data_IF_286322857316
#
_entry.id   IF_286322857316
#
_cell.length_a   1.000
_cell.length_b   1.000
_cell.length_c   1.000
_cell.angle_alpha   90.00
_cell.angle_beta   90.00
_cell.angle_gamma   90.00
#
_symmetry.space_group_name_H-M   'P 1'
#
loop_
_entity.id
_entity.type
_entity.pdbx_description
1 polymer ?
#
# COMPACT_ATOMS: atom_id res chain seq x y z
N UNK A 1 0.62 -21.41 11.07
CA UNK A 1 0.91 -20.18 12.14
C UNK A 1 2.57 -19.89 12.65
N UNK A 2 2.90 -21.12 12.40
CA UNK A 2 4.46 -21.13 13.21
C UNK A 2 5.61 -19.91 11.49
N UNK A 3 6.42 -19.41 12.01
CA UNK A 3 7.05 -18.08 10.91
C UNK A 3 6.36 -17.31 10.57
N UNK A 4 5.81 -16.44 10.62
CA UNK A 4 5.26 -15.15 10.06
C UNK A 4 6.25 -14.11 10.72
N UNK A 5 7.17 -13.16 10.01
CA UNK A 5 8.06 -11.53 10.31
C UNK A 5 7.24 -10.96 10.52
N UNK A 6 6.92 -10.60 11.90
CA UNK A 6 6.46 -9.30 12.41
C UNK A 6 7.52 -8.50 12.72
N UNK A 7 6.97 -7.09 11.85
CA UNK A 7 7.38 -5.54 11.91
C UNK A 7 6.97 -4.36 12.55
N UNK A 8 7.35 -3.53 12.72
CA UNK A 8 6.74 -2.18 13.26
C UNK A 8 7.46 -0.91 12.10
N UNK A 9 6.78 -0.12 12.47
CA UNK A 9 6.80 0.92 11.08
C UNK A 9 8.34 1.51 11.35
N UNK A 10 9.17 2.03 12.52
CA UNK A 10 10.21 2.13 13.34
C UNK A 10 11.56 1.49 12.41
N UNK A 11 11.09 -0.04 12.19
CA UNK A 11 12.00 -1.20 11.77
C UNK A 11 11.80 -1.09 10.08
N UNK A 12 10.60 -0.73 9.82
CA UNK A 12 10.60 -0.88 8.25
C UNK A 12 11.28 0.21 7.62
N UNK A 13 10.74 1.24 8.62
CA UNK A 13 11.84 2.85 8.04
C UNK A 13 13.14 2.62 8.50
N UNK A 14 14.50 1.85 9.77
CA UNK A 14 15.15 2.05 9.70
C UNK A 14 16.07 0.86 8.15
N UNK A 15 14.99 -0.45 7.50
CA UNK A 15 15.61 -1.09 6.92
C UNK A 15 15.51 -0.13 5.49
N UNK A 16 14.59 0.50 5.05
CA UNK A 16 14.60 1.53 3.95
C UNK A 16 15.87 2.71 4.35
N UNK A 17 16.16 3.29 5.47
CA UNK A 17 17.09 3.90 5.38
C UNK A 17 18.49 3.19 5.11
N UNK A 18 18.54 2.05 5.07
CA UNK A 18 19.80 1.30 5.08
C UNK A 18 20.35 1.31 6.82
N UNK A 19 20.16 1.29 7.56
CA UNK A 19 20.08 0.80 9.27
C UNK A 19 20.25 0.16 10.00
N UNK A 20 19.36 -0.99 9.47
CA UNK A 20 19.25 -2.46 9.70
C UNK A 20 19.30 -2.88 8.23
N UNK A 21 20.54 -3.99 8.67
CA UNK A 21 21.40 -4.33 6.99
C UNK A 21 21.04 -5.82 6.87
N UNK A 22 20.83 -6.55 8.38
CA UNK A 22 20.81 -8.22 8.18
C UNK A 22 19.32 -8.95 9.16
N UNK A 23 19.04 -9.91 8.31
CA UNK A 23 17.43 -10.13 9.00
C UNK A 23 17.79 -10.51 10.48
N UNK A 24 18.69 -10.73 10.98
CA UNK A 24 19.29 -11.01 12.71
C UNK A 24 19.43 -9.89 13.73
N UNK A 25 19.01 -8.68 12.72
CA UNK A 25 19.45 -7.49 13.42
C UNK A 25 18.04 -7.77 14.39
N UNK A 26 18.98 -7.21 15.93
CA UNK A 26 18.40 -7.07 17.08
C UNK A 26 17.18 -6.23 17.22
N UNK A 27 16.56 -5.38 16.67
CA UNK A 27 15.73 -4.95 16.22
C UNK A 27 14.26 -5.58 16.01
N UNK A 28 14.55 -6.53 14.47
CA UNK A 28 13.98 -7.81 14.31
C UNK A 28 13.60 -9.07 14.97
N UNK A 29 14.80 -9.31 16.02
CA UNK A 29 14.89 -10.36 16.56
C UNK A 29 13.73 -10.09 17.86
N UNK A 30 14.02 -9.05 18.31
CA UNK A 30 13.43 -8.90 19.39
C UNK A 30 11.94 -9.10 19.50
N UNK A 31 11.30 -8.35 17.85
CA UNK A 31 9.62 -8.50 17.68
C UNK A 31 9.44 -10.01 17.13
N UNK A 32 10.26 -10.82 16.81
CA UNK A 32 10.12 -12.12 16.55
C UNK A 32 10.71 -13.80 17.35
N UNK A 33 11.03 -13.23 18.71
CA UNK A 33 11.50 -14.14 19.64
C UNK A 33 11.45 -15.58 19.15
N UNK A 34 10.59 -16.57 18.58
CA UNK A 34 10.28 -17.79 18.09
C UNK A 34 10.71 -18.29 16.90
N UNK A 35 11.57 -16.96 16.20
CA UNK A 35 12.00 -17.43 15.14
C UNK A 35 13.73 -17.68 14.74
N UNK A 36 13.84 -18.68 14.72
CA UNK A 36 15.66 -18.35 13.91
C UNK A 36 15.64 -17.43 12.81
N UNK A 37 16.32 -16.59 12.95
CA UNK A 37 16.53 -15.50 11.84
C UNK A 37 17.70 -15.53 11.41
N UNK A 38 17.99 -16.12 10.34
CA UNK A 38 19.03 -15.54 9.79
C UNK A 38 20.07 -14.78 9.17
N UNK A 39 21.56 -14.78 9.84
CA UNK A 39 22.04 -13.90 9.08
C UNK A 39 22.90 -13.54 7.86
N UNK A 40 21.17 -13.11 7.08
CA UNK A 40 21.09 -12.57 5.91
C UNK A 40 21.22 -10.95 5.55
N UNK A 41 22.26 -10.58 4.39
CA UNK A 41 21.89 -9.40 4.32
C UNK A 41 20.58 -9.23 3.77
N UNK A 42 20.32 -7.61 3.78
CA UNK A 42 18.95 -7.27 3.81
C UNK A 42 19.17 -6.89 2.27
N UNK A 43 18.38 -6.82 1.10
CA UNK A 43 18.00 -6.29 -0.02
C UNK A 43 16.78 -5.81 -0.49
N UNK A 44 17.06 -4.40 -0.19
CA UNK A 44 16.04 -3.31 -0.51
C UNK A 44 15.58 -3.21 -1.92
N UNK A 45 14.32 -3.67 -2.21
CA UNK A 45 13.70 -2.60 -3.66
C UNK A 45 12.49 -2.18 -3.01
N UNK A 46 13.07 -0.73 -4.06
CA UNK A 46 12.32 0.09 -4.36
C UNK A 46 11.29 0.40 -5.77
N UNK A 47 10.50 0.86 -5.92
CA UNK A 47 10.16 1.63 -7.37
C UNK A 47 10.84 2.97 -7.64
N UNK A 48 11.36 2.87 -9.00
CA UNK A 48 11.49 4.30 -9.41
C UNK A 48 10.77 5.33 -8.89
N UNK A 49 11.25 6.45 -9.46
CA UNK A 49 10.64 7.78 -9.31
C UNK A 49 8.99 8.03 -10.04
N UNK A 50 8.41 9.01 -9.30
CA UNK A 50 6.83 9.31 -9.90
C UNK A 50 5.74 7.96 -9.29
N UNK A 51 5.43 7.28 -8.60
CA UNK A 51 5.18 6.51 -8.49
C UNK A 51 4.05 6.10 -7.14
N UNK A 52 2.62 6.10 -7.51
CA UNK A 52 1.63 5.78 -6.14
C UNK A 52 2.23 4.77 -4.67
N UNK A 53 2.96 3.76 -5.28
CA UNK A 53 3.12 2.91 -4.46
C UNK A 53 4.36 3.34 -3.40
N UNK A 54 5.27 4.11 -4.26
CA UNK A 54 6.48 4.87 -3.27
C UNK A 54 5.18 6.31 -2.31
N UNK A 55 4.35 6.49 -3.03
CA UNK A 55 3.36 7.49 -1.96
C UNK A 55 2.81 6.81 -0.92
N UNK A 56 2.25 5.74 -1.27
CA UNK A 56 1.47 5.10 -0.41
C UNK A 56 3.00 4.35 1.18
N UNK A 57 3.93 3.80 0.45
CA UNK A 57 5.04 3.27 1.98
C UNK A 57 5.57 4.70 2.64
N UNK A 58 6.04 5.46 1.66
CA UNK A 58 6.51 7.15 2.17
C UNK A 58 5.83 7.50 3.10
N UNK A 59 4.51 7.77 2.68
CA UNK A 59 3.43 8.36 3.36
C UNK A 59 2.98 7.69 5.32
N UNK A 60 3.10 6.60 4.60
CA UNK A 60 3.54 5.44 5.82
C UNK A 60 4.34 5.37 6.86
N UNK A 61 5.55 5.67 6.18
CA UNK A 61 6.51 5.49 6.75
C UNK A 61 6.88 6.99 7.44
N UNK A 62 6.50 7.92 6.98
CA UNK A 62 6.85 9.47 7.01
C UNK A 62 5.67 9.89 8.74
N UNK A 63 4.90 8.95 8.95
CA UNK A 63 3.99 9.61 10.01
C UNK A 63 4.14 9.15 11.36
N UNK A 64 5.13 7.85 11.19
CA UNK A 64 5.48 7.61 12.57
C UNK A 64 6.92 7.66 12.69
N UNK A 65 8.34 7.80 11.42
CA UNK A 65 9.36 7.77 11.26
C UNK A 65 10.11 9.65 11.25
N UNK A 66 9.94 10.17 12.02
CA UNK A 66 10.65 11.86 11.65
C UNK A 66 12.02 11.76 11.29
N UNK A 67 12.71 10.53 11.38
CA UNK A 67 14.11 10.80 10.33
C UNK A 67 13.66 10.10 9.32
N UNK A 68 12.53 9.34 9.29
CA UNK A 68 12.17 8.58 7.54
C UNK A 68 12.11 10.02 6.69
N UNK A 69 10.92 10.87 7.34
CA UNK A 69 10.58 12.08 6.44
C UNK A 69 11.24 13.27 6.57
N UNK A 70 12.65 13.17 7.72
CA UNK A 70 13.65 14.34 7.44
C UNK A 70 14.76 14.06 5.89
N UNK A 71 14.82 12.47 5.63
CA UNK A 71 16.09 12.02 5.43
C UNK A 71 15.44 11.04 3.40
N UNK A 72 14.08 11.00 3.51
CA UNK A 72 13.93 10.28 2.40
C UNK A 72 13.38 11.37 2.22
N UNK A 73 12.11 11.59 3.01
CA UNK A 73 10.93 12.18 2.50
C UNK A 73 9.74 11.76 2.07
N UNK A 74 8.37 11.84 2.06
CA UNK A 74 7.33 11.99 1.68
C UNK A 74 6.89 12.28 0.41
N UNK A 75 6.26 11.13 -0.46
CA UNK A 75 5.81 11.62 -2.10
C UNK A 75 6.10 10.70 -3.05
N UNK A 76 5.88 10.63 -4.25
CA UNK A 76 6.03 9.65 -5.04
C UNK A 76 7.33 9.36 -5.77
N UNK A 77 8.61 10.42 -5.18
CA UNK A 77 9.53 9.77 -5.59
C UNK A 77 10.34 10.34 -4.40
N UNK A 78 10.27 9.47 -3.39
CA UNK A 78 11.51 9.85 -2.20
C UNK A 78 12.97 9.38 -2.59
N UNK A 79 13.93 9.82 -1.84
CA UNK A 79 14.90 10.16 -1.56
C UNK A 79 15.83 8.86 -1.11
N UNK A 80 15.41 7.69 -1.39
CA UNK A 80 15.98 5.97 -1.03
C UNK A 80 17.59 6.19 -0.70
N UNK A 81 17.98 5.80 0.03
CA UNK A 81 19.46 5.98 0.21
C UNK A 81 20.08 5.02 0.12
N UNK A 82 19.18 3.67 -0.05
CA UNK A 82 19.72 2.17 -0.30
C UNK A 82 18.87 1.64 -1.01
N UNK A 83 18.94 0.46 -1.51
CA UNK A 83 18.46 -0.07 -2.81
C UNK A 83 18.63 0.21 -4.17
N UNK A 84 17.52 -0.78 -4.71
CA UNK A 84 17.44 -0.82 -6.27
C UNK A 84 15.84 -0.30 -6.74
N UNK A 85 16.08 0.50 -7.43
CA UNK A 85 14.88 0.92 -8.07
C UNK A 85 14.31 -0.07 -9.49
N UNK A 86 13.00 -0.18 -9.46
CA UNK A 86 12.16 -0.72 -10.48
C UNK A 86 11.11 -0.16 -11.11
N UNK A 87 10.65 0.12 -12.43
CA UNK A 87 10.16 0.81 -13.20
C UNK A 87 8.57 0.13 -12.73
N UNK A 88 8.55 -1.54 -13.10
CA UNK A 88 7.13 -2.02 -13.02
C UNK A 88 7.14 -2.60 -11.84
N UNK A 89 5.91 -2.91 -11.22
CA UNK A 89 6.26 -4.05 -9.89
C UNK A 89 6.69 -5.10 -10.03
N UNK A 90 6.04 -5.88 -11.88
CA UNK A 90 5.91 -7.75 -11.72
C UNK A 90 7.77 -7.27 -12.05
N UNK A 91 8.38 -6.69 -12.31
CA UNK A 91 9.84 -6.73 -12.22
C UNK A 91 10.44 -6.68 -10.56
N UNK A 92 10.02 -5.94 -9.68
CA UNK A 92 10.05 -5.90 -8.42
C UNK A 92 10.04 -6.94 -7.89
N UNK A 93 8.51 -7.26 -8.30
CA UNK A 93 8.09 -9.13 -7.36
C UNK A 93 8.96 -10.52 -7.83
N UNK A 94 9.36 -10.33 -9.20
CA UNK A 94 10.23 -11.60 -9.77
C UNK A 94 11.02 -11.34 -8.88
N UNK A 95 12.17 -9.76 -9.09
CA UNK A 95 13.35 -9.88 -8.64
C UNK A 95 13.32 -10.13 -6.80
N UNK A 96 11.94 -10.10 -5.71
CA UNK A 96 11.94 -10.75 -4.86
C UNK A 96 12.43 -11.77 -4.58
N UNK A 97 11.02 -12.58 -5.62
CA UNK A 97 10.89 -14.07 -5.66
C UNK A 97 12.66 -14.65 -6.00
N UNK A 98 13.27 -14.14 -6.49
CA UNK A 98 15.17 -14.52 -6.51
C UNK A 98 15.66 -14.22 -6.08
N UNK A 99 15.94 -13.00 -5.35
CA UNK A 99 16.98 -12.59 -4.44
C UNK A 99 16.69 -12.94 -2.66
N UNK A 100 17.88 -14.13 -1.97
CA UNK A 100 17.11 -14.22 -1.25
C UNK A 100 17.62 -12.86 0.01
N UNK A 101 16.62 -13.11 1.46
CA UNK A 101 16.81 -11.56 1.83
C UNK A 101 16.60 -10.03 1.29
N UNK A 102 15.72 -10.82 0.22
CA UNK A 102 14.74 -9.04 -0.59
C UNK A 102 14.13 -8.71 0.54
N UNK A 103 13.68 -7.66 0.36
CA UNK A 103 12.42 -6.78 1.06
C UNK A 103 12.06 -5.98 -0.11
N UNK A 104 10.96 -5.74 -0.12
CA UNK A 104 10.36 -4.91 -0.93
C UNK A 104 8.30 -4.45 -0.56
N UNK A 105 8.21 -3.78 -1.66
CA UNK A 105 6.40 -3.63 -1.32
C UNK A 105 5.74 -3.61 -2.63
N UNK A 106 4.60 -4.06 -2.58
CA UNK A 106 3.78 -4.44 -4.12
C UNK A 106 2.20 -4.46 -3.99
N UNK A 107 1.59 -4.30 -4.43
CA UNK A 107 -0.20 -4.28 -4.03
C UNK A 107 -0.37 -6.15 -3.99
N UNK A 108 -1.48 -6.40 -3.25
CA UNK A 108 -1.50 -7.08 -2.68
C UNK A 108 -1.63 -8.43 -3.42
N UNK A 109 -2.52 -8.89 -4.17
CA UNK A 109 -2.81 -9.89 -5.56
C UNK A 109 -1.58 -9.88 -6.00
N UNK A 110 -0.79 -9.06 -6.47
CA UNK A 110 0.43 -9.19 -7.15
C UNK A 110 1.56 -10.20 -6.52
N UNK A 111 1.50 -9.89 -4.83
CA UNK A 111 2.62 -10.25 -4.53
C UNK A 111 2.21 -11.78 -4.24
N UNK A 112 0.69 -12.01 -3.56
CA UNK A 112 -0.14 -13.35 -3.61
C UNK A 112 -0.26 -14.08 -4.80
N UNK A 113 -0.22 -13.80 -5.89
CA UNK A 113 -0.06 -14.53 -7.47
C UNK A 113 1.05 -14.81 -7.72
N UNK A 114 2.49 -14.41 -7.46
CA UNK A 114 3.83 -14.73 -7.43
C UNK A 114 3.99 -15.65 -5.95
N UNK A 115 3.23 -16.03 -5.23
CA UNK A 115 4.01 -16.76 -3.51
C UNK A 115 5.16 -16.17 -3.00
N UNK A 116 4.64 -14.55 -2.88
CA UNK A 116 5.74 -13.72 -1.97
C UNK A 116 5.00 -13.41 -0.82
N UNK A 117 6.23 -14.21 0.36
CA UNK A 117 5.30 -14.44 1.66
C UNK A 117 5.30 -12.66 2.41
N UNK A 118 4.18 -12.24 3.00
CA UNK A 118 3.94 -11.16 3.68
C UNK A 118 4.73 -10.69 5.08
N UNK A 119 4.79 -9.63 5.27
CA UNK A 119 4.88 -9.34 7.00
C UNK A 119 4.10 -9.11 7.12
N UNK A 120 3.79 -9.47 8.79
CA UNK A 120 2.59 -8.91 9.55
C UNK A 120 3.12 -7.29 10.23
N UNK A 121 2.58 -6.37 9.92
CA UNK A 121 3.06 -4.93 10.08
C UNK A 121 2.27 -4.64 11.10
N UNK A 122 2.79 -4.10 11.99
CA UNK A 122 2.07 -3.59 13.95
C UNK A 122 1.33 -2.24 13.69
N UNK A 123 -0.04 -2.06 13.58
CA UNK A 123 -0.58 -0.77 12.90
C UNK A 123 -0.95 -0.28 14.07
N UNK A 124 -1.48 1.05 14.14
CA UNK A 124 -1.50 2.21 14.78
C UNK A 124 -3.06 1.71 16.42
N UNK A 125 -3.10 0.07 16.37
CA UNK A 125 -4.24 0.01 17.56
C UNK A 125 -3.04 -1.09 18.55
N UNK A 126 -1.88 -1.23 17.80
CA UNK A 126 -0.85 -2.24 18.40
C UNK A 126 -0.84 -3.79 17.97
N UNK A 127 -1.78 -4.02 17.23
CA UNK A 127 -1.91 -5.40 16.66
C UNK A 127 -0.82 -5.95 15.62
N UNK A 128 -0.62 -6.71 15.25
CA UNK A 128 0.62 -7.31 14.43
C UNK A 128 -0.62 -8.01 12.92
N UNK A 129 -0.80 -7.09 11.84
CA UNK A 129 -1.87 -7.57 11.33
C UNK A 129 -1.44 -7.88 9.73
N UNK A 130 -1.95 -9.00 9.16
CA UNK A 130 -1.24 -9.33 7.89
C UNK A 130 -1.94 -8.62 7.02
N UNK A 131 -1.80 -8.50 5.63
CA UNK A 131 -2.51 -8.42 4.42
C UNK A 131 -3.15 -8.63 4.45
N UNK A 132 -4.75 -8.88 3.88
CA UNK A 132 -5.66 -9.17 3.26
C UNK A 132 -6.80 -8.49 3.05
N UNK A 133 -7.73 -8.88 1.87
CA UNK A 133 -8.77 -7.94 1.68
C UNK A 133 -9.57 -7.67 3.10
N UNK A 134 -10.01 -8.46 4.06
CA UNK A 134 -10.26 -7.98 5.26
C UNK A 134 -10.04 -7.10 5.83
N UNK A 135 -8.36 -7.29 6.03
CA UNK A 135 -7.54 -6.11 6.91
C UNK A 135 -7.67 -4.97 6.08
N UNK A 136 -7.46 -4.74 4.49
CA UNK A 136 -7.46 -3.70 3.78
C UNK A 136 -8.86 -2.83 3.94
N UNK A 137 -10.22 -3.60 3.75
CA UNK A 137 -11.64 -3.39 4.40
C UNK A 137 -11.40 -2.72 5.61
N UNK A 138 -11.31 -3.60 6.63
CA UNK A 138 -10.71 -2.79 8.42
C UNK A 138 -10.52 -1.69 8.10
N UNK A 139 -9.02 -1.04 7.23
CA UNK A 139 -8.82 -0.04 7.30
C UNK A 139 -9.51 1.22 6.43
N UNK A 140 -9.94 0.96 5.54
CA UNK A 140 -10.70 1.78 4.95
C UNK A 140 -12.14 2.34 5.35
N UNK A 141 -12.83 1.30 6.16
CA UNK A 141 -13.77 1.82 7.33
C UNK A 141 -13.19 2.91 7.96
N UNK A 142 -12.34 2.48 8.62
CA UNK A 142 -11.74 3.42 9.74
C UNK A 142 -11.03 4.55 9.51
N UNK A 143 -10.86 4.79 8.10
CA UNK A 143 -9.69 5.59 7.48
C UNK A 143 -10.22 7.70 7.46
N UNK A 144 -11.37 7.30 8.04
CA UNK A 144 -11.61 8.69 8.29
C UNK A 144 -12.88 9.24 6.93
N UNK A 145 -13.37 10.18 7.27
CA UNK A 145 -14.43 10.68 6.26
C UNK A 145 -14.38 11.10 4.70
N UNK A 146 -14.49 10.44 4.34
CA UNK A 146 -14.13 11.05 2.76
C UNK A 146 -14.33 12.35 2.42
N UNK A 147 -13.73 13.12 2.06
CA UNK A 147 -13.90 14.60 1.87
C UNK A 147 -14.09 14.99 0.60
N UNK A 148 -14.61 15.91 0.20
CA UNK A 148 -15.45 16.72 -1.19
C UNK A 148 -14.60 16.55 -2.69
N UNK A 149 -13.40 16.84 -2.75
CA UNK A 149 -12.44 16.47 -3.18
C UNK A 149 -11.53 14.92 -3.28
N UNK A 150 -12.09 13.57 -2.56
CA UNK A 150 -11.83 12.27 -2.33
C UNK A 150 -10.32 12.51 -2.20
N UNK A 151 -9.23 13.30 -1.79
CA UNK A 151 -8.40 13.49 -1.17
C UNK A 151 -7.53 12.63 0.46
N UNK A 152 -8.33 11.90 0.76
CA UNK A 152 -7.68 10.81 1.73
C UNK A 152 -6.58 10.21 1.71
N UNK A 153 -5.69 9.81 3.19
CA UNK A 153 -4.91 8.89 3.00
C UNK A 153 -5.16 7.88 4.15
N UNK A 154 -5.43 6.27 3.54
CA UNK A 154 -5.37 5.53 4.56
C UNK A 154 -4.51 5.10 5.45
N UNK A 155 -3.14 5.06 5.30
CA UNK A 155 -2.10 4.35 5.43
C UNK A 155 -1.68 4.93 7.00
N UNK A 156 -1.26 4.04 8.04
CA UNK A 156 -1.51 4.39 9.58
C UNK A 156 -3.25 4.09 10.11
N UNK A 157 -4.10 4.09 9.39
CA UNK A 157 -5.49 4.21 9.59
C UNK A 157 -6.01 3.57 11.38
N UNK A 158 -6.64 3.67 11.60
CA UNK A 158 -7.03 3.06 13.23
C UNK A 158 -7.23 2.13 13.31
N UNK A 159 -8.03 1.38 14.38
CA UNK A 159 -8.73 0.06 14.48
C UNK A 159 -7.61 -1.28 14.58
N UNK A 160 -8.77 -2.17 15.44
CA UNK A 160 -7.81 -3.52 15.52
C UNK A 160 -6.81 -4.48 14.62
N UNK A 161 -7.92 -4.48 13.25
CA UNK A 161 -7.71 -4.89 12.12
C UNK A 161 -7.61 -4.26 11.19
N UNK A 162 -7.25 -3.25 11.24
CA UNK A 162 -6.55 -2.54 9.83
C UNK A 162 -5.25 -2.76 9.64
N UNK A 163 -5.02 -3.10 8.28
CA UNK A 163 -3.82 -2.97 7.61
C UNK A 163 -3.32 -1.50 7.26
N UNK A 164 -2.11 -1.25 8.02
CA UNK A 164 -1.61 -0.11 8.30
C UNK A 164 -0.93 0.66 7.05
N UNK A 165 -0.94 -0.29 5.56
CA UNK A 165 -0.41 0.02 4.59
C UNK A 165 -1.66 -0.24 3.42
N UNK A 166 -2.42 0.49 3.72
CA UNK A 166 -3.63 0.59 2.85
C UNK A 166 -4.00 2.00 1.85
N UNK A 167 -4.92 1.88 0.85
CA UNK A 167 -4.77 2.94 0.02
C UNK A 167 -6.34 2.92 -0.94
N UNK A 168 -6.67 3.96 -1.14
CA UNK A 168 -7.85 3.86 -2.31
C UNK A 168 -6.57 4.29 -3.87
N UNK A 169 -7.07 3.75 -5.10
CA UNK A 169 -6.35 4.77 -5.94
C UNK A 169 -7.98 5.46 -6.96
N UNK A 170 -7.28 6.27 -7.32
CA UNK A 170 -8.05 7.76 -8.34
C UNK A 170 -8.15 6.95 -10.06
N UNK A 171 -9.44 7.85 -10.10
CA UNK A 171 -9.14 8.03 -11.48
C UNK A 171 -9.52 9.74 -11.17
N UNK A 172 -8.27 10.15 -12.32
CA UNK A 172 -8.77 11.69 -12.46
C UNK A 172 -9.24 11.99 -14.18
N UNK A 173 -10.76 12.28 -13.93
CA UNK A 173 -11.33 12.53 -14.72
C UNK A 173 -11.89 14.31 -15.43
N UNK A 174 -11.64 14.56 -16.73
CA UNK A 174 -11.81 15.87 -16.69
C UNK A 174 -13.59 15.97 -16.57
N UNK A 175 -13.97 16.81 -16.20
CA UNK A 175 -15.65 17.08 -15.80
C UNK A 175 -16.38 17.50 -16.82
N UNK A 176 -15.77 18.55 -17.72
CA UNK A 176 -16.21 18.77 -18.81
C UNK A 176 -15.28 17.99 -20.10
N UNK A 177 -15.38 17.45 -20.83
CA UNK A 177 -14.77 16.99 -22.02
C UNK A 177 -14.89 17.23 -23.21
N UNK A 178 -13.53 17.67 -23.70
CA UNK A 178 -13.67 18.72 -24.94
C UNK A 178 -14.72 18.02 -26.28
N UNK A 179 -14.53 16.43 -26.26
CA UNK A 179 -15.67 16.10 -26.95
C UNK A 179 -16.80 15.47 -25.95
N UNK A 180 -17.88 15.73 -26.33
CA UNK A 180 -19.35 15.57 -25.58
C UNK A 180 -19.67 14.25 -25.76
N UNK A 181 -19.01 13.21 -27.07
CA UNK A 181 -19.12 12.19 -27.06
C UNK A 181 -18.58 11.05 -26.42
N UNK A 182 -17.59 11.46 -25.92
CA UNK A 182 -16.48 11.04 -25.05
C UNK A 182 -16.34 11.03 -23.73
N UNK A 183 -17.49 12.39 -23.44
CA UNK A 183 -17.72 12.64 -21.98
C UNK A 183 -18.82 11.55 -22.03
N UNK A 184 -19.87 11.46 -22.22
CA UNK A 184 -20.99 10.28 -22.63
C UNK A 184 -20.34 9.20 -21.50
N UNK A 185 -18.99 8.55 -23.02
CA UNK A 185 -18.90 7.49 -22.83
C UNK A 185 -18.08 7.07 -21.68
N UNK A 186 -17.36 8.13 -20.90
CA UNK A 186 -16.71 7.82 -20.33
C UNK A 186 -17.52 7.85 -18.29
N UNK A 187 -18.83 8.88 -18.88
CA UNK A 187 -19.69 8.61 -17.46
C UNK A 187 -20.28 7.71 -17.35
N UNK A 188 -20.71 6.79 -18.38
CA UNK A 188 -21.43 6.00 -18.85
C UNK A 188 -20.62 4.44 -18.34
N UNK A 189 -19.51 4.33 -18.80
CA UNK A 189 -17.97 3.44 -17.44
C UNK A 189 -17.69 3.49 -16.41
N UNK A 190 -17.85 5.11 -15.79
CA UNK A 190 -17.77 5.20 -14.62
C UNK A 190 -19.04 4.40 -13.70
N UNK A 191 -20.00 5.30 -14.50
CA UNK A 191 -21.34 4.55 -14.17
C UNK A 191 -21.19 2.73 -13.48
N UNK A 192 -21.06 2.22 -14.51
CA UNK A 192 -20.50 0.53 -14.57
C UNK A 192 -19.42 0.37 -13.41
N UNK A 193 -18.26 1.21 -13.71
CA UNK A 193 -17.36 0.89 -12.34
C UNK A 193 -17.67 1.28 -10.87
N UNK A 194 -18.53 2.08 -10.53
CA UNK A 194 -19.29 1.94 -9.18
C UNK A 194 -20.96 1.40 -9.36
N UNK A 195 -21.12 0.76 -9.82
CA UNK A 195 -21.99 -0.65 -9.91
C UNK A 195 -22.04 -2.02 -9.63
N UNK A 196 -21.76 -2.70 -11.14
CA UNK A 196 -21.30 -3.88 -11.08
C UNK A 196 -20.31 -3.91 -11.29
N UNK A 197 -19.59 -3.09 -11.86
CA UNK A 197 -18.10 -3.88 -11.63
C UNK A 197 -17.46 -3.67 -10.91
N UNK A 198 -17.78 -3.22 -9.39
CA UNK A 198 -17.58 -3.64 -8.23
C UNK A 198 -17.29 -5.12 -7.95
N UNK A 199 -18.06 -5.74 -8.40
CA UNK A 199 -17.74 -7.36 -8.06
C UNK A 199 -16.57 -8.04 -8.73
N UNK A 200 -16.51 -7.35 -9.94
CA UNK A 200 -15.24 -7.90 -10.55
C UNK A 200 -13.78 -7.72 -9.96
N UNK A 201 -13.89 -6.32 -9.47
CA UNK A 201 -12.90 -5.85 -8.60
C UNK A 201 -12.65 -6.81 -7.00
N UNK A 202 -13.43 -6.96 -6.61
CA UNK A 202 -13.86 -8.17 -5.47
C UNK A 202 -13.33 -9.21 -5.69
N UNK A 203 -13.26 -10.49 -6.94
CA UNK A 203 -13.49 -11.34 -7.72
C UNK A 203 -12.10 -11.50 -7.83
N UNK A 204 -11.10 -10.19 -7.98
CA UNK A 204 -9.93 -9.88 -8.27
C UNK A 204 -9.13 -9.85 -7.21
N UNK A 205 -9.94 -9.79 -5.75
CA UNK A 205 -8.65 -9.86 -4.61
C UNK A 205 -9.03 -7.82 -3.78
N UNK A 206 -9.61 -7.64 -4.67
CA UNK A 206 -9.73 -6.01 -3.95
C UNK A 206 -10.62 -5.66 -3.61
N UNK A 207 -10.67 -4.93 -2.21
CA UNK A 207 -11.02 -4.34 -1.22
C UNK A 207 -12.27 -3.59 -1.89
N UNK A 208 -14.05 -3.45 -1.09
CA UNK A 208 -14.78 -3.02 -1.73
C UNK A 208 -15.00 -1.75 -1.29
N UNK A 209 -15.09 -0.62 -2.01
CA UNK A 209 -15.51 1.12 -1.84
C UNK A 209 -16.36 0.67 -0.42
N UNK A 210 -15.95 1.53 0.63
CA UNK A 210 -16.81 1.64 1.69
C UNK A 210 -18.33 2.17 1.26
N UNK A 211 -19.93 2.30 1.84
CA UNK A 211 -20.70 2.53 1.39
C UNK A 211 -21.02 4.14 0.97
N UNK A 212 -20.94 4.92 2.06
CA UNK A 212 -20.70 5.97 2.19
C UNK A 212 -19.96 6.68 0.88
N UNK A 213 -18.62 6.67 0.96
CA UNK A 213 -17.53 6.35 -0.58
C UNK A 213 -18.07 6.19 -1.74
N UNK A 214 -18.74 4.83 -1.55
CA UNK A 214 -19.16 4.46 -3.00
C UNK A 214 -20.01 5.47 -3.47
N UNK A 215 -21.33 5.93 -3.11
CA UNK A 215 -22.66 7.01 -3.00
C UNK A 215 -21.95 8.17 -3.61
N UNK A 216 -20.55 8.93 -2.60
CA UNK A 216 -19.80 9.81 -3.19
C UNK A 216 -19.73 10.11 -4.68
N UNK A 217 -18.76 8.90 -4.87
CA UNK A 217 -17.90 8.82 -5.88
C UNK A 217 -18.99 8.72 -7.27
N UNK A 218 -20.07 7.51 -7.17
CA UNK A 218 -21.19 7.40 -7.86
C UNK A 218 -22.05 9.13 -7.94
N UNK A 219 -22.04 9.20 -6.89
CA UNK A 219 -23.09 11.09 -7.41
C UNK A 219 -21.86 11.84 -8.26
N UNK A 220 -20.89 12.14 -7.72
CA UNK A 220 -19.32 12.90 -8.88
C UNK A 220 -19.44 12.27 -10.27
N UNK A 221 -19.08 11.18 -10.47
CA UNK A 221 -19.46 10.98 -11.81
C UNK A 221 -20.77 10.42 -12.26
N UNK A 222 -21.55 11.11 -12.05
CA UNK A 222 -22.46 11.49 -12.88
C UNK A 222 -22.31 13.08 -13.34
N UNK A 223 -21.64 13.57 -12.74
CA UNK A 223 -21.66 15.08 -13.04
C UNK A 223 -20.54 15.18 -14.58
N UNK A 224 -20.19 14.20 -14.78
CA UNK A 224 -19.05 14.30 -15.71
C UNK A 224 -19.62 14.27 -17.38
N UNK A 225 -19.86 15.40 -18.01
CA UNK A 225 -20.55 15.52 -19.03
C UNK A 225 -19.33 16.32 -20.44
#
# INVERSE_FOLDING_TARGET
MKNELKLTVPVVANIFLGKIKAWNDPAIAKLNPEMKLPELPIHVLHRADGKGSNYILSDYLAKVSPEFLATAGRGESPKWPVGQAFQRSQDLVAKLRNTPGAIGYTELNLAAGAGIRFASIKNAAGEFIKPSTKSIDAASSSGGKMTHDFRISLTNAPGKNSYPISSFTWLYVPAVAKDPARGRAVADYLKWVYTSGQRIAQDEGYATLPEDVLAKVAAKAATVR
#
